data_IF_749257310288
#
_entry.id   IF_749257310288
#
_cell.length_a   1.000
_cell.length_b   1.000
_cell.length_c   1.000
_cell.angle_alpha   90.00
_cell.angle_beta   90.00
_cell.angle_gamma   90.00
#
_symmetry.space_group_name_H-M   'P 1'
#
loop_
_entity.id
_entity.type
_entity.pdbx_description
1 polymer ?
#
# COMPACT_ATOMS: atom_id res chain seq x y z
N UNK A 1 -26.09 -10.63 -18.48
CA UNK A 1 -25.71 -11.33 -17.34
C UNK A 1 -24.45 -11.02 -17.21
N UNK A 2 -23.17 -9.77 -16.65
CA UNK A 2 -22.08 -9.84 -16.88
C UNK A 2 -21.35 -10.63 -16.19
N UNK A 3 -20.50 -11.65 -16.76
CA UNK A 3 -19.78 -12.81 -16.25
C UNK A 3 -18.86 -12.51 -14.96
N UNK A 4 -19.18 -13.49 -14.12
CA UNK A 4 -18.67 -12.93 -12.62
C UNK A 4 -17.61 -13.05 -12.39
N UNK A 5 -16.38 -12.49 -12.87
CA UNK A 5 -14.85 -12.78 -12.66
C UNK A 5 -14.29 -11.50 -13.07
N UNK A 6 -14.58 -10.39 -11.88
CA UNK A 6 -13.62 -9.49 -11.71
C UNK A 6 -12.68 -10.44 -10.15
N UNK A 7 -11.46 -10.83 -10.10
CA UNK A 7 -10.93 -11.74 -9.70
C UNK A 7 -10.84 -10.64 -8.29
N UNK A 8 -11.28 -11.21 -7.15
CA UNK A 8 -10.92 -10.37 -5.67
C UNK A 8 -9.34 -10.39 -5.48
N UNK A 9 -9.18 -9.05 -5.18
CA UNK A 9 -7.75 -8.88 -4.98
C UNK A 9 -7.89 -8.68 -3.18
N UNK A 10 -6.47 -9.39 -2.62
CA UNK A 10 -6.56 -9.22 -1.15
C UNK A 10 -5.09 -7.82 -1.42
N UNK A 11 -5.25 -7.07 -0.49
CA UNK A 11 -3.91 -5.99 -0.27
C UNK A 11 -3.84 -5.77 1.10
N UNK A 12 -2.49 -5.84 1.13
CA UNK A 12 -2.05 -5.29 3.26
C UNK A 12 -1.06 -4.11 3.16
N UNK A 13 -1.40 -3.41 4.25
CA UNK A 13 -0.44 -2.52 4.13
C UNK A 13 -0.26 -2.22 5.47
N UNK A 14 1.45 -2.22 5.79
CA UNK A 14 1.36 -1.83 7.09
C UNK A 14 2.84 -0.90 7.54
N UNK A 15 2.90 0.07 8.07
CA UNK A 15 3.78 1.26 8.30
C UNK A 15 4.36 1.47 10.14
N UNK A 16 4.89 1.60 10.36
CA UNK A 16 5.39 1.51 11.57
C UNK A 16 5.64 3.65 11.40
N UNK A 17 5.98 4.16 13.19
CA UNK A 17 5.92 5.70 12.76
C UNK A 17 7.32 5.34 12.79
N UNK A 18 7.37 6.88 12.15
CA UNK A 18 8.95 7.85 12.03
C UNK A 18 9.51 7.38 13.19
N UNK A 19 10.22 6.69 13.93
CA UNK A 19 11.11 6.72 15.14
C UNK A 19 12.70 6.01 14.91
N UNK A 20 13.61 6.34 15.63
CA UNK A 20 14.88 5.60 15.65
C UNK A 20 14.87 4.22 16.28
N UNK A 21 14.39 3.56 15.33
CA UNK A 21 14.79 1.89 15.99
C UNK A 21 13.19 1.30 16.76
N UNK A 22 12.34 1.85 16.33
CA UNK A 22 11.18 0.99 16.44
C UNK A 22 10.37 0.40 15.01
N UNK A 23 10.23 -0.75 14.96
CA UNK A 23 10.10 -1.53 13.84
C UNK A 23 8.08 -1.77 14.22
N UNK A 24 7.67 -1.37 15.24
CA UNK A 24 6.59 -1.79 15.69
C UNK A 24 5.23 -0.71 14.88
N UNK A 25 4.37 -1.81 13.87
CA UNK A 25 3.27 -1.41 13.14
C UNK A 25 2.53 0.09 13.61
N UNK A 26 2.00 1.51 13.53
CA UNK A 26 1.55 1.97 14.01
C UNK A 26 0.06 1.98 13.33
N UNK A 27 0.32 1.62 12.28
CA UNK A 27 -1.27 1.18 11.52
C UNK A 27 -0.96 0.36 10.30
N UNK A 28 -2.16 -0.54 10.41
CA UNK A 28 -1.72 -1.39 9.51
C UNK A 28 -3.17 -1.63 8.85
N UNK A 29 -3.62 -2.66 7.90
CA UNK A 29 -4.80 -2.50 7.13
C UNK A 29 -4.78 -3.75 6.48
N UNK A 30 -5.67 -4.73 6.26
CA UNK A 30 -5.89 -5.78 5.51
C UNK A 30 -7.21 -5.92 5.05
N UNK A 31 -7.41 -6.09 3.67
CA UNK A 31 -8.94 -6.07 3.11
C UNK A 31 -8.70 -6.95 1.90
N UNK A 32 -10.31 -7.32 1.25
CA UNK A 32 -10.24 -7.62 -0.37
C UNK A 32 -11.27 -6.75 -0.87
N UNK A 33 -10.98 -6.77 -2.16
CA UNK A 33 -11.97 -6.19 -3.02
C UNK A 33 -11.60 -6.39 -4.57
N UNK A 34 -12.67 -5.46 -5.33
CA UNK A 34 -12.03 -6.16 -6.69
C UNK A 34 -11.12 -4.98 -7.56
N UNK A 35 -10.51 -4.93 -8.01
CA UNK A 35 -9.34 -4.04 -8.81
C UNK A 35 -9.67 -2.67 -8.59
N UNK A 36 -10.44 -2.10 -8.69
CA UNK A 36 -11.11 -0.62 -8.65
C UNK A 36 -11.02 -0.19 -7.54
N UNK A 37 -11.69 -1.14 -6.12
CA UNK A 37 -11.50 -0.94 -5.00
C UNK A 37 -10.28 -1.14 -3.79
N UNK A 38 -9.63 -2.07 -4.50
CA UNK A 38 -7.94 -2.01 -3.96
C UNK A 38 -7.34 -0.86 -4.82
N UNK A 39 -7.48 -0.11 -6.11
CA UNK A 39 -6.61 0.67 -6.37
C UNK A 39 -7.20 1.98 -5.41
N UNK A 40 -8.62 2.27 -5.49
CA UNK A 40 -8.99 3.58 -4.52
C UNK A 40 -8.58 4.03 -3.15
N UNK A 41 -8.58 2.29 -2.65
CA UNK A 41 -8.37 2.51 -0.96
C UNK A 41 -6.70 2.37 -1.33
N UNK A 42 -5.67 2.07 -2.07
CA UNK A 42 -3.91 1.86 -2.20
C UNK A 42 -3.67 3.63 -1.79
N UNK A 43 -4.58 4.35 -3.20
CA UNK A 43 -4.36 5.60 -2.94
C UNK A 43 -4.54 6.59 -1.80
N UNK A 44 -6.06 6.66 -1.57
CA UNK A 44 -6.92 6.69 -0.29
C UNK A 44 -5.67 6.79 1.35
N UNK A 45 -5.21 5.79 0.93
CA UNK A 45 -4.06 5.09 2.01
C UNK A 45 -2.73 5.99 2.03
N UNK A 46 -2.49 5.85 0.72
CA UNK A 46 -1.13 6.60 0.68
C UNK A 46 -1.28 8.61 1.00
N UNK A 47 -2.88 8.88 0.70
CA UNK A 47 -3.20 10.14 0.70
C UNK A 47 -2.94 10.37 2.18
N UNK A 48 -3.67 9.26 3.78
CA UNK A 48 -3.59 9.73 4.68
C UNK A 48 -2.13 9.72 5.02
N UNK A 49 -1.18 8.41 5.06
CA UNK A 49 0.00 8.59 5.07
C UNK A 49 0.54 9.71 4.76
N UNK A 50 0.87 10.45 3.68
CA UNK A 50 1.31 11.77 3.53
C UNK A 50 0.76 12.95 4.38
N UNK A 51 -0.19 12.58 4.91
CA UNK A 51 -1.30 13.79 5.84
C UNK A 51 -0.41 13.46 7.46
N UNK A 52 -0.49 12.45 7.41
CA UNK A 52 -0.57 11.71 9.11
C UNK A 52 0.63 11.73 9.43
N UNK A 53 2.13 11.36 8.91
CA UNK A 53 3.24 11.50 8.89
C UNK A 53 3.84 12.86 8.71
N UNK A 54 3.86 13.69 9.86
CA UNK A 54 4.56 14.78 9.95
C UNK A 54 5.93 15.15 9.38
N UNK A 55 5.85 16.03 8.37
CA UNK A 55 6.96 16.57 7.65
C UNK A 55 8.32 17.09 9.08
N UNK A 56 8.90 15.88 9.99
CA UNK A 56 9.97 16.50 10.72
C UNK A 56 10.88 16.93 9.85
N UNK A 57 10.78 18.18 10.41
CA UNK A 57 12.03 18.87 9.25
C UNK A 57 13.56 19.16 9.91
N UNK A 58 13.37 18.88 11.36
CA UNK A 58 14.71 18.75 11.88
C UNK A 58 15.52 17.59 12.27
N UNK A 59 14.80 16.39 12.02
CA UNK A 59 15.10 14.72 12.15
C UNK A 59 14.72 14.03 10.56
N UNK A 60 15.41 13.05 10.20
CA UNK A 60 14.74 12.45 8.85
C UNK A 60 14.33 11.00 9.60
N UNK A 61 13.38 10.78 10.24
CA UNK A 61 13.59 9.62 10.96
C UNK A 61 12.72 8.63 9.76
N UNK A 62 13.02 7.31 9.66
CA UNK A 62 12.79 6.30 8.94
C UNK A 62 11.54 5.83 9.29
N UNK A 63 10.37 5.25 8.89
CA UNK A 63 9.60 4.36 9.13
C UNK A 63 10.16 3.25 7.99
N UNK A 64 9.43 2.01 8.84
CA UNK A 64 9.48 0.29 8.36
C UNK A 64 8.16 0.72 7.41
N UNK A 65 8.09 -0.30 6.15
CA UNK A 65 6.61 0.01 5.53
C UNK A 65 6.82 -1.43 5.01
N UNK A 66 5.22 -2.21 4.77
CA UNK A 66 5.23 -3.29 3.90
C UNK A 66 3.97 -2.73 3.24
N UNK A 67 3.77 -3.61 1.67
CA UNK A 67 2.40 -3.61 0.49
C UNK A 67 2.55 -5.26 0.15
N UNK A 68 1.61 -5.20 0.37
CA UNK A 68 0.89 -6.81 -0.57
C UNK A 68 -0.54 -6.44 -0.84
N UNK A 69 0.04 -7.09 -2.56
CA UNK A 69 -1.56 -7.29 -3.35
C UNK A 69 -0.68 -8.56 -3.86
N UNK A 70 -2.38 -9.14 -3.48
CA UNK A 70 -2.13 -10.71 -4.31
C UNK A 70 -3.27 -10.85 -4.74
N UNK A 71 -3.55 -12.02 -5.92
CA UNK A 71 -5.04 -12.42 -5.92
C UNK A 71 -5.29 -13.79 -5.25
N UNK A 72 -6.24 -14.41 -5.37
CA UNK A 72 -7.49 -15.03 -4.10
C UNK A 72 -6.41 -16.05 -4.19
N UNK A 73 -5.94 -16.39 -5.13
CA UNK A 73 -5.04 -18.11 -5.33
C UNK A 73 -3.63 -17.96 -4.65
N UNK A 74 -3.58 -16.32 -4.01
CA UNK A 74 -1.91 -15.93 -3.09
C UNK A 74 -0.87 -15.83 -4.27
N UNK A 75 -1.24 -15.88 -5.60
CA UNK A 75 -0.30 -15.33 -6.29
C UNK A 75 -0.30 -13.81 -6.32
N UNK A 76 1.00 -13.47 -5.71
CA UNK A 76 1.69 -11.78 -5.55
C UNK A 76 1.59 -11.15 -6.76
N UNK A 77 0.24 -9.86 -7.26
CA UNK A 77 0.45 -9.07 -7.75
C UNK A 77 1.59 -7.66 -7.89
N UNK A 78 2.15 -7.28 -6.78
CA UNK A 78 3.12 -6.55 -6.39
C UNK A 78 3.76 -6.61 -4.77
N UNK A 79 4.50 -6.44 -4.67
CA UNK A 79 4.60 -6.27 -3.13
C UNK A 79 5.96 -5.44 -2.85
N UNK A 80 5.86 -4.95 -1.71
CA UNK A 80 7.33 -4.13 -1.28
C UNK A 80 7.60 -3.93 0.33
N UNK A 81 8.69 -3.99 0.60
CA UNK A 81 9.11 -4.36 1.96
C UNK A 81 10.10 -3.24 1.76
N UNK A 82 10.33 -2.57 3.26
CA UNK A 82 11.38 -1.73 3.11
C UNK A 82 11.81 -0.60 4.45
N UNK A 83 12.75 0.35 4.83
CA UNK A 83 13.11 1.34 5.80
C UNK A 83 13.44 2.40 4.72
N UNK A 84 12.69 3.66 4.92
CA UNK A 84 12.89 4.89 3.99
C UNK A 84 12.32 5.80 4.55
N UNK A 85 12.66 7.09 4.31
CA UNK A 85 11.58 8.27 4.87
C UNK A 85 10.28 8.20 4.40
N UNK A 86 9.31 8.67 5.30
CA UNK A 86 7.64 8.53 4.92
C UNK A 86 7.56 8.80 3.29
N UNK A 87 7.89 9.98 2.87
CA UNK A 87 7.45 10.35 1.30
C UNK A 87 8.11 9.29 0.69
N UNK A 88 9.28 8.33 0.92
CA UNK A 88 9.29 7.00 0.24
C UNK A 88 8.18 6.00 0.34
N UNK A 89 7.86 5.94 0.97
CA UNK A 89 6.47 5.39 1.74
C UNK A 89 5.45 5.23 0.81
N UNK A 90 5.07 6.64 0.79
CA UNK A 90 4.30 6.93 0.04
C UNK A 90 3.75 6.78 -1.44
N UNK A 91 5.18 7.10 -1.95
CA UNK A 91 5.33 7.05 -3.01
C UNK A 91 5.33 5.60 -3.72
N UNK A 92 6.05 4.69 -3.03
CA UNK A 92 6.00 3.12 -3.41
C UNK A 92 4.83 2.71 -3.21
N UNK A 93 3.92 3.17 -2.73
CA UNK A 93 2.77 2.94 -2.14
C UNK A 93 1.65 3.23 -3.33
N UNK A 94 1.86 4.75 -3.99
CA UNK A 94 0.98 5.10 -5.02
C UNK A 94 1.88 4.45 -6.76
N UNK A 95 2.75 3.73 -6.65
CA UNK A 95 3.46 2.99 -7.69
C UNK A 95 2.42 1.71 -7.90
N UNK A 96 2.40 0.75 -6.52
CA UNK A 96 1.72 -0.24 -6.23
C UNK A 96 0.18 -0.03 -6.67
N UNK A 97 -0.42 1.22 -6.40
CA UNK A 97 -1.72 1.20 -7.09
C UNK A 97 -1.63 1.57 -8.54
N UNK A 98 -0.54 2.07 -8.74
CA UNK A 98 -0.83 1.89 -10.17
C UNK A 98 -0.33 0.80 -11.17
N UNK A 99 0.72 0.25 -10.77
CA UNK A 99 1.22 -1.46 -10.95
C UNK A 99 -0.40 -2.23 -11.18
N UNK A 100 -0.80 -2.11 -9.86
CA UNK A 100 -2.62 -3.09 -9.50
C UNK A 100 -3.49 -2.24 -10.75
N UNK A 101 -4.21 -1.19 -11.00
CA UNK A 101 -4.31 -0.54 -12.44
C UNK A 101 -4.24 -1.20 -13.06
N UNK A 102 -3.10 -1.10 -13.94
CA UNK A 102 -2.36 -1.62 -14.74
C UNK A 102 -2.59 -2.58 -15.22
N UNK A 103 -1.91 -3.72 -14.59
CA UNK A 103 -1.96 -5.47 -14.71
C UNK A 103 -3.89 -5.81 -14.45
N UNK A 104 -4.54 -5.26 -14.30
CA UNK A 104 -5.47 -5.55 -13.96
C UNK A 104 -6.81 -5.29 -14.74
N UNK A 105 -6.47 -3.95 -15.85
CA UNK A 105 -7.73 -3.64 -16.49
C UNK A 105 -7.82 -4.60 -17.96
N UNK A 106 -9.01 -5.00 -18.45
CA UNK A 106 -8.88 -5.55 -19.46
C UNK A 106 -8.34 -4.34 -20.73
N UNK A 107 -7.89 -5.24 -21.60
CA UNK A 107 -7.63 -4.76 -22.74
C UNK A 107 -9.13 -4.31 -23.83
#
# INVERSE_FOLDING_TARGET
>A
MADSRDPALMYLVEISRPALGDESPWWATRNTGTADQVVAALRELADRVARDLPSMRSWRPRCWYRYLVRWRDGSILDSCDGIAAPETAVREQRLTAAIVFTVTRPH
#
